data_IF_926536369822
#
_entry.id   IF_926536369822
#
_cell.length_a   1.000
_cell.length_b   1.000
_cell.length_c   1.000
_cell.angle_alpha   90.00
_cell.angle_beta   90.00
_cell.angle_gamma   90.00
#
_symmetry.space_group_name_H-M   'P 1'
#
loop_
_entity.id
_entity.type
_entity.pdbx_description
1 polymer ?
#
# COMPACT_ATOMS: atom_id res chain seq x y z
N UNK A 1 -16.25 11.36 6.75
CA UNK A 1 -15.29 10.67 5.42
C UNK A 1 -16.64 10.96 4.04
N UNK A 2 -16.89 11.50 3.14
CA UNK A 2 -17.49 12.08 2.37
C UNK A 2 -17.42 11.20 1.24
N UNK A 3 -15.82 10.50 1.13
CA UNK A 3 -15.85 10.08 0.00
C UNK A 3 -15.85 8.43 -0.18
N UNK A 4 -16.27 7.45 1.23
CA UNK A 4 -16.95 6.13 1.02
C UNK A 4 -18.27 6.18 0.98
N UNK A 5 -18.81 7.38 0.27
CA UNK A 5 -20.01 6.82 -0.82
C UNK A 5 -19.42 6.85 -1.90
N UNK A 6 -18.41 7.16 -2.93
CA UNK A 6 -18.14 6.86 -3.67
C UNK A 6 -18.17 5.94 -4.36
N UNK A 7 -17.56 4.28 -3.24
CA UNK A 7 -17.24 2.93 -3.09
C UNK A 7 -18.91 2.71 -3.29
N UNK A 8 -19.55 3.17 -2.37
CA UNK A 8 -20.99 3.12 -1.66
C UNK A 8 -22.20 2.98 -3.11
N UNK A 9 -21.93 4.01 -4.16
CA UNK A 9 -23.13 4.40 -5.37
C UNK A 9 -22.52 3.08 -6.33
N UNK A 10 -22.88 1.77 -6.22
CA UNK A 10 -22.39 0.96 -7.03
C UNK A 10 -21.50 0.57 -6.94
N UNK A 11 -20.47 0.47 -5.92
CA UNK A 11 -19.63 -0.33 -5.62
C UNK A 11 -19.33 -1.25 -5.93
N UNK A 12 -18.56 -1.70 -6.56
CA UNK A 12 -17.88 -3.07 -7.11
C UNK A 12 -17.74 -3.86 -5.19
N UNK A 13 -18.44 -4.51 -4.79
CA UNK A 13 -18.29 -5.54 -4.03
C UNK A 13 -17.54 -6.35 -4.25
N UNK A 14 -16.19 -6.72 -3.42
CA UNK A 14 -15.25 -7.76 -4.04
C UNK A 14 -14.58 -8.49 -2.87
N UNK A 15 -14.88 -9.68 -2.97
CA UNK A 15 -14.84 -11.06 -2.18
C UNK A 15 -12.93 -11.18 -1.90
N UNK A 16 -13.32 -11.47 -0.46
CA UNK A 16 -12.11 -11.36 0.18
C UNK A 16 -10.81 -9.78 -0.22
N UNK A 17 -11.97 -8.96 -0.32
CA UNK A 17 -10.57 -7.92 -0.11
C UNK A 17 -11.96 -6.57 0.40
N UNK A 18 -10.87 -5.58 1.50
CA UNK A 18 -11.23 -4.70 2.23
C UNK A 18 -10.82 -3.66 1.71
N UNK A 19 -11.25 -2.45 2.05
CA UNK A 19 -10.38 -1.23 1.75
C UNK A 19 -10.61 -0.34 2.90
N UNK A 20 -9.78 0.29 3.16
CA UNK A 20 -9.83 1.94 4.39
C UNK A 20 -9.26 3.11 3.34
N UNK A 21 -10.09 4.06 3.08
CA UNK A 21 -9.13 5.39 2.97
C UNK A 21 -9.69 6.39 3.82
N UNK A 22 -8.28 7.26 4.63
CA UNK A 22 -8.14 8.03 5.20
C UNK A 22 -7.65 9.59 4.71
N UNK A 23 -7.95 10.58 5.56
CA UNK A 23 -7.31 12.02 5.51
C UNK A 23 -5.88 11.99 6.52
N UNK A 24 -4.88 11.31 6.27
CA UNK A 24 -3.99 11.35 6.74
C UNK A 24 -3.11 12.83 6.83
N UNK A 25 -3.40 13.42 5.98
CA UNK A 25 -2.79 14.87 6.18
C UNK A 25 -1.25 14.72 5.69
N UNK A 26 -0.31 13.95 4.85
CA UNK A 26 0.76 13.79 4.33
C UNK A 26 1.48 14.81 4.00
N UNK A 27 0.35 15.61 2.94
CA UNK A 27 0.95 16.74 1.96
C UNK A 27 -0.20 17.51 2.22
N UNK A 28 -1.53 17.38 2.27
CA UNK A 28 -2.91 18.16 2.10
C UNK A 28 -3.94 18.26 2.77
N UNK A 29 -4.19 19.02 3.57
CA UNK A 29 -5.59 18.73 4.62
C UNK A 29 -6.38 18.73 3.64
N UNK A 30 -7.48 18.14 4.24
CA UNK A 30 -9.21 17.93 3.95
C UNK A 30 -9.22 17.07 2.66
N UNK A 31 -8.44 16.31 2.47
CA UNK A 31 -8.71 15.19 1.30
C UNK A 31 -7.93 13.50 1.46
N UNK A 32 -8.35 12.62 1.28
CA UNK A 32 -8.38 11.08 1.39
C UNK A 32 -6.81 10.96 1.05
N UNK A 33 -5.91 10.65 1.37
CA UNK A 33 -4.23 10.72 0.89
C UNK A 33 -3.73 9.71 1.02
N UNK A 34 -4.17 8.26 2.08
CA UNK A 34 -4.36 6.98 2.46
C UNK A 34 -5.16 6.02 2.21
N UNK A 35 -4.44 5.55 1.64
CA UNK A 35 -5.74 3.81 1.52
C UNK A 35 -5.24 2.44 1.92
N UNK A 36 -5.93 1.81 2.42
CA UNK A 36 -5.02 0.86 3.12
C UNK A 36 -5.95 -0.37 2.13
N UNK A 37 -5.44 -1.49 1.83
CA UNK A 37 -6.14 -2.92 0.71
C UNK A 37 -5.97 -3.97 1.62
N UNK A 38 -6.97 -5.00 2.05
CA UNK A 38 -6.51 -5.78 2.98
C UNK A 38 -6.98 -6.82 2.02
N UNK A 39 -6.77 -7.68 2.09
CA UNK A 39 -6.31 -8.96 0.96
C UNK A 39 -6.61 -10.15 1.63
N UNK A 40 -7.49 -11.02 1.57
CA UNK A 40 -7.60 -12.12 2.99
C UNK A 40 -6.60 -13.34 2.30
N UNK A 41 -6.39 -14.67 3.47
CA UNK A 41 -5.33 -15.55 3.16
C UNK A 41 -6.01 -16.05 1.46
N UNK A 42 -5.35 -16.72 0.84
CA UNK A 42 -5.87 -17.55 -0.58
C UNK A 42 -5.56 -16.55 -1.74
N UNK A 43 -5.42 -15.21 -1.20
CA UNK A 43 -5.05 -14.16 -2.51
C UNK A 43 -3.56 -14.48 -2.98
N UNK A 44 -3.65 -14.35 -4.15
CA UNK A 44 -2.51 -14.19 -4.72
C UNK A 44 -2.16 -12.87 -5.38
N UNK A 45 -0.98 -12.21 -4.76
CA UNK A 45 -0.25 -11.06 -4.66
C UNK A 45 1.06 -11.17 -5.92
N UNK A 46 0.98 -10.38 -7.03
CA UNK A 46 2.04 -10.14 -7.85
C UNK A 46 1.94 -8.57 -8.01
N UNK A 47 3.17 -8.06 -8.61
CA UNK A 47 3.81 -6.96 -9.40
C UNK A 47 4.69 -6.93 -10.45
N UNK A 48 4.90 -5.79 -10.90
CA UNK A 48 5.92 -5.31 -11.82
C UNK A 48 6.39 -4.30 -11.20
N UNK A 49 7.92 -3.94 -11.53
CA UNK A 49 8.47 -2.87 -10.63
C UNK A 49 9.78 -2.42 -11.49
N UNK A 50 9.86 -0.99 -11.46
CA UNK A 50 11.08 -0.58 -11.86
C UNK A 50 12.19 -1.11 -12.12
N UNK A 51 13.14 -1.06 -13.18
CA UNK A 51 14.69 -1.23 -13.21
C UNK A 51 15.31 -0.22 -12.96
N UNK A 52 14.86 0.94 -12.78
CA UNK A 52 15.38 2.23 -12.04
C UNK A 52 16.82 1.82 -11.35
N UNK A 53 18.19 2.97 -11.03
CA UNK A 53 19.03 2.02 -10.18
C UNK A 53 18.51 3.04 -8.99
N UNK A 54 17.67 4.09 -9.12
CA UNK A 54 17.17 4.80 -8.08
C UNK A 54 15.54 4.89 -7.75
N UNK A 55 15.41 3.58 -7.67
CA UNK A 55 14.41 3.35 -6.87
C UNK A 55 13.89 3.34 -5.52
N UNK A 56 12.54 3.83 -5.52
CA UNK A 56 12.29 4.68 -3.40
C UNK A 56 11.99 3.13 -2.79
N UNK A 57 12.14 3.95 -1.80
CA UNK A 57 12.11 2.93 -0.66
C UNK A 57 10.86 1.64 -0.24
N UNK A 58 9.82 2.23 -1.36
CA UNK A 58 8.35 1.68 -0.98
C UNK A 58 8.61 0.38 -2.31
N UNK A 59 9.43 1.09 -3.02
CA UNK A 59 9.08 0.31 -4.19
C UNK A 59 9.98 -1.24 -4.54
N UNK A 60 11.64 -0.58 -3.46
CA UNK A 60 12.41 -1.98 -3.34
C UNK A 60 11.49 -2.84 -2.04
N UNK A 61 11.33 -2.36 -0.95
CA UNK A 61 10.41 -3.09 0.17
C UNK A 61 8.74 -4.10 -0.27
N UNK A 62 8.13 -3.19 -1.42
CA UNK A 62 7.30 -3.79 -1.99
C UNK A 62 7.73 -4.92 -2.87
N UNK A 63 9.19 -4.69 -3.44
CA UNK A 63 9.56 -6.20 -4.70
C UNK A 63 10.35 -7.14 -3.97
N UNK A 64 10.69 -6.68 -2.76
CA UNK A 64 11.03 -8.03 -1.58
C UNK A 64 9.76 -8.61 -1.13
N UNK A 65 8.77 -8.15 -0.94
CA UNK A 65 7.36 -8.68 0.00
C UNK A 65 6.98 -9.58 -1.34
N UNK A 66 6.46 -9.16 -2.46
CA UNK A 66 5.95 -10.08 -3.60
C UNK A 66 6.94 -11.27 -3.71
N UNK A 67 8.53 -10.95 -3.89
CA UNK A 67 9.30 -12.19 -4.22
C UNK A 67 9.26 -13.55 -2.72
N UNK A 68 8.67 -12.66 -1.60
CA UNK A 68 8.61 -14.00 -0.69
C UNK A 68 7.68 -14.31 -0.67
N UNK A 69 6.43 -13.69 -1.50
CA UNK A 69 5.09 -14.01 -0.95
C UNK A 69 4.38 -15.07 -1.28
N UNK A 70 5.37 -16.00 -2.81
CA UNK A 70 4.92 -17.22 -3.57
C UNK A 70 4.89 -18.07 -2.56
N UNK A 71 5.29 -18.60 -1.35
CA UNK A 71 5.36 -19.42 -1.11
C UNK A 71 5.04 -19.41 0.33
N UNK A 72 3.16 -18.68 0.40
CA UNK A 72 2.42 -19.19 1.68
C UNK A 72 1.50 -18.27 1.92
N UNK A 73 0.29 -19.48 1.20
CA UNK A 73 -0.93 -19.40 0.61
C UNK A 73 -1.96 -19.09 2.14
N UNK A 74 -1.65 -19.08 3.51
CA UNK A 74 -1.71 -18.75 4.29
C UNK A 74 -1.81 -17.49 4.70
N UNK A 75 -1.41 -16.96 4.58
CA UNK A 75 -1.04 -15.35 4.42
C UNK A 75 -2.23 -14.46 3.71
N UNK A 76 -2.44 -12.85 5.13
CA UNK A 76 -2.74 -12.09 4.21
C UNK A 76 -2.31 -11.20 3.54
N UNK A 77 -2.65 -10.64 3.34
CA UNK A 77 -1.68 -9.00 2.42
C UNK A 77 -2.76 -8.09 3.08
N UNK A 78 -1.93 -6.80 3.12
CA UNK A 78 -2.08 -5.66 2.79
C UNK A 78 -1.30 -4.57 1.82
N UNK A 79 -2.32 -3.83 1.04
CA UNK A 79 -1.38 -2.61 0.32
C UNK A 79 -1.61 -1.20 0.84
N UNK A 80 -0.74 -0.82 1.29
CA UNK A 80 -0.55 0.16 1.45
C UNK A 80 -0.46 1.87 0.39
N UNK A 81 -1.30 2.70 0.12
CA UNK A 81 -1.14 3.44 -0.68
C UNK A 81 -1.38 4.82 -0.18
N UNK A 82 -0.43 5.63 -0.74
CA UNK A 82 -0.05 7.48 -0.26
C UNK A 82 -0.36 8.08 -1.44
N UNK A 83 -0.20 9.34 -0.87
CA UNK A 83 -0.20 10.30 -2.34
C UNK A 83 -0.07 11.49 -1.16
N UNK A 84 1.28 12.05 -2.01
CA UNK A 84 1.58 13.09 -1.60
C UNK A 84 3.19 13.31 -1.31
N UNK A 85 3.39 11.89 -1.30
CA UNK A 85 5.13 11.86 -0.95
C UNK A 85 5.52 10.49 -1.58
N UNK A 86 6.60 10.44 -2.36
CA UNK A 86 6.66 9.35 -2.73
C UNK A 86 7.99 8.43 -2.13
N UNK A 87 9.15 9.16 -1.09
CA UNK A 87 9.90 8.84 -0.60
C UNK A 87 11.09 7.85 -1.14
N UNK A 88 11.66 9.20 -2.24
CA UNK A 88 12.24 8.48 -2.88
C UNK A 88 13.69 9.26 -2.58
N UNK A 89 14.50 9.05 -2.76
CA UNK A 89 15.90 9.78 -2.73
C UNK A 89 16.27 10.15 -1.36
N UNK A 90 15.63 9.26 -0.42
CA UNK A 90 15.51 9.07 1.45
C UNK A 90 16.98 8.74 1.89
N UNK A 91 17.86 7.86 1.47
CA UNK A 91 18.41 7.12 1.71
C UNK A 91 18.19 6.02 3.03
N UNK A 92 18.95 5.91 4.07
CA UNK A 92 18.63 5.01 4.68
C UNK A 92 17.18 4.93 5.37
N UNK A 93 16.99 6.50 5.73
CA UNK A 93 16.33 7.24 6.62
C UNK A 93 15.20 6.56 5.86
N UNK A 94 14.58 6.37 4.66
CA UNK A 94 13.35 6.35 3.60
C UNK A 94 13.38 4.70 3.67
N UNK A 95 13.95 3.70 3.86
CA UNK A 95 13.87 2.59 4.60
C UNK A 95 13.82 1.95 5.75
N UNK A 96 14.32 3.02 6.58
CA UNK A 96 13.69 2.82 7.81
C UNK A 96 12.22 3.50 8.33
N UNK A 97 11.56 4.53 7.16
CA UNK A 97 10.36 4.93 7.53
C UNK A 97 9.83 4.24 7.09
N UNK A 98 9.65 3.51 6.10
CA UNK A 98 8.93 2.25 5.09
C UNK A 98 8.76 1.44 6.22
N UNK A 99 9.85 0.74 6.90
CA UNK A 99 9.63 -0.38 7.86
C UNK A 99 9.03 -0.50 9.10
N UNK A 100 9.41 1.07 9.52
CA UNK A 100 8.49 1.52 10.67
C UNK A 100 7.11 1.70 10.64
N UNK A 101 6.39 2.26 9.31
CA UNK A 101 5.12 2.17 8.85
C UNK A 101 4.38 0.79 8.65
N UNK A 102 4.95 -0.38 8.26
CA UNK A 102 4.59 -1.42 7.74
C UNK A 102 4.95 -2.58 9.04
N UNK A 103 5.59 -2.35 10.02
CA UNK A 103 5.08 -3.22 11.31
C UNK A 103 4.72 -2.45 12.35
N UNK A 104 3.85 -0.94 11.99
CA UNK A 104 2.97 -0.75 13.26
C UNK A 104 1.87 -1.43 13.14
#
# INVERSE_FOLDING_TARGET
>A
MKNLNLFNKGALWISGAKFSALCAGIKYKDRQDLILIYLEPGSTLTGVFTKSYTRSAPVIWSAKIIENSTKRDDEAYGILVNSGNANAFTGERGHQDVKNIMEA
#
